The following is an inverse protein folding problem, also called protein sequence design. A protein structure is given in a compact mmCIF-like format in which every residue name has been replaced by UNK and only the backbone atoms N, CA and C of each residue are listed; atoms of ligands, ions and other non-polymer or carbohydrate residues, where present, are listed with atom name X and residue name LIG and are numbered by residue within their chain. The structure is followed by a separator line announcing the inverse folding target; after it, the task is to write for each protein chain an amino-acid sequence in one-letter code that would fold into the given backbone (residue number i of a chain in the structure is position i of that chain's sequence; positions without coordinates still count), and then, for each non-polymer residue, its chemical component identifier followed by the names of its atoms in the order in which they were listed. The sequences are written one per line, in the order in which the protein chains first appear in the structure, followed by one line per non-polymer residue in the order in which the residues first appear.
data_IF_941563678728
#
_entry.id   IF_941563678728
#
_cell.length_a   1.000
_cell.length_b   1.000
_cell.length_c   1.000
_cell.angle_alpha   90.00
_cell.angle_beta   90.00
_cell.angle_gamma   90.00
#
_symmetry.space_group_name_H-M   'P 1'
#
loop_
_entity.id
_entity.type
_entity.pdbx_description
1 polymer ?
#
# COMPACT_ATOMS: atom_id res chain seq x y z
N UNK A 1 -12.84 -1.26 -4.92
CA UNK A 1 -11.66 -0.45 -5.48
C UNK A 1 -10.62 -0.30 -4.85
N UNK A 2 -9.42 -0.37 -5.31
CA UNK A 2 -7.76 -0.51 -4.76
C UNK A 2 -6.66 0.79 -5.28
N UNK A 3 -5.84 1.02 -4.92
CA UNK A 3 -5.05 2.29 -5.67
C UNK A 3 -3.53 0.76 -6.00
N UNK A 4 -3.14 2.02 -7.14
CA UNK A 4 -1.64 0.74 -7.38
C UNK A 4 -0.86 1.07 -6.66
N UNK A 5 0.34 0.60 -6.38
CA UNK A 5 1.83 1.21 -5.38
C UNK A 5 2.96 1.64 -6.57
N UNK A 6 2.91 1.41 -7.93
CA UNK A 6 3.75 1.79 -8.63
C UNK A 6 3.08 1.41 -9.96
N UNK A 7 3.91 0.94 -10.94
CA UNK A 7 2.91 0.78 -12.13
C UNK A 7 2.47 -0.24 -13.06
N UNK A 8 3.09 -1.23 -11.60
CA UNK A 8 2.20 -2.59 -11.83
C UNK A 8 1.54 -2.90 -11.10
N UNK A 9 1.74 -3.20 -9.39
CA UNK A 9 1.20 -3.76 -8.55
C UNK A 9 0.21 -3.02 -7.70
N UNK A 10 -0.97 -3.66 -7.47
CA UNK A 10 -1.83 -2.99 -6.47
C UNK A 10 -2.09 -3.01 -4.98
N UNK A 11 -1.85 -2.27 -4.66
CA UNK A 11 -1.13 -2.18 -2.89
C UNK A 11 -2.12 -3.31 -2.12
N UNK A 12 -1.94 -3.63 -1.56
CA UNK A 12 -2.93 -4.59 -0.11
C UNK A 12 -3.15 -4.05 0.39
N UNK A 13 -3.23 -2.11 1.34
CA UNK A 13 -2.76 -1.43 2.22
C UNK A 13 -3.88 -0.58 2.34
N UNK A 14 -4.40 -0.06 1.27
CA UNK A 14 -5.47 0.37 1.01
C UNK A 14 -6.77 -0.09 0.05
N UNK A 15 -7.32 -0.45 0.32
CA UNK A 15 -8.84 -1.55 -0.53
C UNK A 15 -9.92 -1.19 0.42
N UNK A 16 -11.14 -1.25 -0.85
CA UNK A 16 -12.41 -1.04 -0.28
C UNK A 16 -13.44 -1.79 -1.17
N UNK A 17 -14.37 -2.53 -0.85
CA UNK A 17 -15.53 -3.27 -1.58
C UNK A 17 -17.07 -3.75 -0.96
N UNK A 18 -18.04 -3.51 -0.86
CA UNK A 18 -18.99 -4.20 -0.73
C UNK A 18 -19.19 -5.48 0.33
N UNK A 19 -18.91 -5.96 0.85
CA UNK A 19 -19.23 -7.32 1.50
C UNK A 19 -19.67 -8.29 0.49
N UNK A 20 -18.71 -9.05 0.34
CA UNK A 20 -18.84 -10.59 -0.10
C UNK A 20 -18.37 -10.02 -1.66
N UNK A 21 -17.49 -9.12 -2.08
CA UNK A 21 -16.78 -8.86 -3.08
C UNK A 21 -16.33 -9.80 -3.54
N UNK A 22 -16.59 -10.36 -4.89
CA UNK A 22 -16.21 -11.51 -5.69
C UNK A 22 -14.73 -11.47 -5.19
N UNK A 23 -13.91 -10.71 -5.79
CA UNK A 23 -12.39 -10.23 -5.55
C UNK A 23 -11.84 -10.91 -4.30
N UNK A 24 -12.91 -10.59 -3.58
CA UNK A 24 -11.87 -10.99 -1.96
C UNK A 24 -12.23 -12.48 -2.05
N UNK A 25 -13.49 -13.00 -1.90
CA UNK A 25 -13.49 -14.42 -2.30
C UNK A 25 -12.32 -14.68 -3.22
N UNK A 26 -12.11 -14.54 -4.34
CA UNK A 26 -11.30 -15.33 -5.08
C UNK A 26 -9.70 -15.04 -4.14
N UNK A 27 -9.43 -13.87 -3.73
CA UNK A 27 -8.09 -13.70 -3.04
C UNK A 27 -8.33 -14.96 -1.86
N UNK A 28 -9.27 -14.82 -0.57
CA UNK A 28 -9.04 -15.80 -0.02
C UNK A 28 -9.09 -17.23 -0.24
N UNK A 29 -9.44 -17.41 -1.32
CA UNK A 29 -9.51 -18.98 -1.65
C UNK A 29 -8.56 -19.18 -1.73
N UNK A 30 -7.74 -18.60 -2.49
CA UNK A 30 -6.03 -18.87 -3.03
C UNK A 30 -5.19 -18.48 -2.40
N UNK A 31 -5.28 -18.02 -1.41
CA UNK A 31 -4.65 -17.28 -0.52
C UNK A 31 -3.32 -18.61 0.33
N UNK A 32 -4.49 -19.89 0.61
CA UNK A 32 -3.92 -20.42 1.46
C UNK A 32 -2.97 -21.73 0.53
N UNK A 33 -3.46 -21.76 -0.78
CA UNK A 33 -3.22 -22.92 -2.09
C UNK A 33 -1.42 -21.89 -2.42
N UNK A 34 -2.12 -20.80 -2.07
CA UNK A 34 -0.27 -20.24 -2.49
C UNK A 34 0.44 -19.91 -1.75
N UNK A 35 0.81 -19.94 -0.36
CA UNK A 35 1.34 -20.22 0.46
C UNK A 35 1.90 -21.38 1.09
N UNK A 36 0.80 -22.54 0.66
CA UNK A 36 1.50 -23.87 0.83
C UNK A 36 2.76 -23.86 -0.79
N UNK A 37 2.31 -24.01 -1.67
CA UNK A 37 2.95 -24.00 -2.98
C UNK A 37 4.22 -23.33 -3.24
N UNK A 38 4.32 -22.15 -2.62
CA UNK A 38 5.53 -20.86 -2.20
C UNK A 38 6.01 -20.92 -1.09
N UNK A 39 6.12 -21.77 -0.37
CA UNK A 39 6.65 -21.89 1.32
C UNK A 39 8.45 -21.54 1.77
N UNK A 40 8.50 -20.44 1.90
CA UNK A 40 10.25 -20.15 1.80
C UNK A 40 10.01 -18.72 0.78
N UNK A 41 9.33 -18.24 0.22
CA UNK A 41 9.41 -16.94 -0.92
C UNK A 41 8.81 -15.76 -0.52
N UNK A 42 9.71 -14.54 -0.47
CA UNK A 42 8.94 -13.27 0.22
C UNK A 42 7.44 -12.82 0.35
N UNK A 43 6.84 -12.50 1.37
CA UNK A 43 5.67 -12.43 1.39
C UNK A 43 5.11 -11.43 1.06
N UNK A 44 5.45 -10.17 0.18
CA UNK A 44 5.16 -9.55 -0.86
C UNK A 44 4.91 -10.16 -2.52
N UNK A 45 5.35 -11.85 -2.87
CA UNK A 45 5.26 -12.41 -3.69
C UNK A 45 3.78 -13.52 -3.39
N UNK A 46 3.63 -13.93 -2.10
CA UNK A 46 3.59 -15.09 -2.05
C UNK A 46 1.47 -14.39 -1.69
N UNK A 47 1.55 -13.57 -0.72
CA UNK A 47 0.42 -13.26 0.23
C UNK A 47 0.01 -11.72 0.06
N UNK A 48 0.70 -10.86 -0.68
CA UNK A 48 1.33 -9.97 -0.88
C UNK A 48 0.31 -9.28 -1.78
N UNK A 49 0.88 -7.82 -2.62
CA UNK A 49 0.60 -7.20 -3.91
C UNK A 49 0.74 -8.13 -5.12
N UNK A 50 1.79 -9.03 -5.22
CA UNK A 50 1.63 -10.12 -6.78
C UNK A 50 0.65 -11.23 -6.51
N UNK A 51 -0.26 -11.23 -5.74
CA UNK A 51 -1.00 -12.30 -5.28
C UNK A 51 -2.83 -11.37 -6.01
N UNK A 52 -2.59 -9.98 -5.45
CA UNK A 52 -3.71 -8.84 -5.95
C UNK A 52 -3.60 -8.68 -6.89
N UNK A 53 -2.79 -8.59 -7.45
CA UNK A 53 -2.49 -8.19 -8.89
C UNK A 53 -2.66 -9.22 -10.04
N UNK A 54 -2.48 -10.21 -9.36
CA UNK A 54 -2.69 -11.37 -10.18
C UNK A 54 -4.12 -11.78 -10.76
N UNK A 55 -4.68 -11.76 -9.60
CA UNK A 55 -6.56 -11.94 -9.50
C UNK A 55 -6.95 -10.85 -9.90
N UNK A 56 -6.54 -9.62 -9.95
CA UNK A 56 -7.17 -8.31 -10.20
C UNK A 56 -7.07 -8.27 -11.92
N UNK A 57 -5.66 -8.82 -12.35
CA UNK A 57 -5.47 -8.68 -14.02
C UNK A 57 -6.38 -9.10 -14.89
N UNK A 58 -7.67 -10.27 -14.44
CA UNK A 58 -8.59 -10.87 -15.24
C UNK A 58 -9.72 -10.16 -14.69
N UNK A 59 -9.88 -9.09 -14.33
CA UNK A 59 -11.19 -8.67 -13.09
C UNK A 59 -11.81 -7.06 -14.07
N UNK A 60 -12.64 -7.13 -14.66
CA UNK A 60 -13.27 -5.94 -14.52
C UNK A 60 -14.35 -5.30 -13.99
N UNK A 61 -14.73 -5.74 -12.90
CA UNK A 61 -15.27 -5.54 -11.42
C UNK A 61 -14.75 -5.15 -10.50
N UNK A 62 -13.76 -4.55 -10.98
CA UNK A 62 -12.22 -3.68 -9.94
C UNK A 62 -12.12 -2.66 -10.45
N UNK A 63 -12.47 -1.25 -9.76
CA UNK A 63 -11.89 -0.08 -10.26
C UNK A 63 -10.51 0.00 -9.43
N UNK A 64 -9.56 0.10 -10.37
CA UNK A 64 -8.02 0.60 -10.09
C UNK A 64 -7.49 2.13 -10.37
N UNK A 65 -7.19 2.76 -9.16
CA UNK A 65 -6.83 4.13 -8.99
C UNK A 65 -5.75 4.09 -9.62
N UNK A 66 -5.09 4.85 -10.35
CA UNK A 66 -3.52 5.64 -10.19
C UNK A 66 -2.60 5.68 -9.12
N UNK A 67 -1.35 5.50 -8.99
CA UNK A 67 -0.20 5.62 -7.94
C UNK A 67 -0.64 6.43 -7.42
N UNK A 68 -0.29 7.54 -7.76
CA UNK A 68 -0.77 9.11 -7.38
C UNK A 68 -1.83 9.95 -6.52
N UNK A 69 -2.98 8.89 -6.70
CA UNK A 69 -4.26 8.86 -5.62
C UNK A 69 -3.99 8.63 -4.45
N UNK A 70 -3.11 7.36 -4.38
CA UNK A 70 -2.84 7.14 -2.51
C UNK A 70 -1.79 7.26 -2.09
N UNK A 71 -0.91 6.87 -3.26
CA UNK A 71 0.79 6.42 -2.84
C UNK A 71 1.68 7.32 -4.06
N UNK A 72 1.30 8.72 -3.35
CA UNK A 72 2.64 10.01 -4.27
C UNK A 72 3.82 9.63 -3.92
N UNK A 73 4.45 9.14 -3.62
CA UNK A 73 5.53 8.52 -3.51
C UNK A 73 5.51 7.29 -3.08
N UNK A 74 7.01 6.39 -3.20
CA UNK A 74 7.34 4.56 -2.94
C UNK A 74 8.58 5.04 -1.77
N UNK A 75 8.72 3.36 -1.21
CA UNK A 75 9.42 3.38 -0.18
C UNK A 75 11.15 3.52 -0.94
N UNK A 76 11.70 4.00 -1.86
CA UNK A 76 12.82 4.92 -2.41
C UNK A 76 12.86 5.78 -2.57
N UNK A 77 10.98 6.44 -2.50
CA UNK A 77 11.51 8.01 -3.03
C UNK A 77 11.21 9.09 -1.49
N UNK A 78 11.52 8.41 -0.59
CA UNK A 78 11.08 8.55 1.07
C UNK A 78 11.28 10.23 1.64
N UNK A 79 12.32 10.65 0.98
CA UNK A 79 13.05 12.06 1.01
C UNK A 79 11.42 13.00 0.63
N UNK A 80 10.41 12.45 -0.10
CA UNK A 80 9.39 13.56 -0.05
C UNK A 80 8.11 12.60 0.64
N UNK A 81 8.26 12.21 1.70
CA UNK A 81 7.24 11.60 2.50
C UNK A 81 6.71 12.51 3.36
N UNK A 82 7.39 13.85 3.16
CA UNK A 82 6.35 15.19 3.94
C UNK A 82 6.38 16.29 2.99
N UNK A 83 6.60 16.41 2.16
CA UNK A 83 6.06 16.76 0.73
C UNK A 83 4.76 17.20 0.75
N UNK A 84 4.37 18.51 0.06
CA UNK A 84 2.61 18.71 -0.03
C UNK A 84 2.31 17.69 -1.43
N UNK A 85 1.61 17.27 -1.45
CA UNK A 85 0.79 16.33 -2.44
C UNK A 85 -0.42 16.83 -3.11
N UNK A 86 -0.85 17.62 -3.63
CA UNK A 86 -1.96 17.97 -3.74
C UNK A 86 -2.76 16.79 -4.88
N UNK A 87 -3.99 16.69 -4.54
CA UNK A 87 -5.12 15.52 -5.23
C UNK A 87 -4.58 14.13 -4.39
N UNK A 88 -3.56 13.63 -3.72
CA UNK A 88 -3.52 11.92 -3.12
C UNK A 88 -4.57 12.68 -1.92
N UNK A 89 -5.11 11.02 -2.07
CA UNK A 89 -6.02 11.12 -0.07
C UNK A 89 -5.56 10.91 0.27
N UNK A 90 -4.30 10.45 0.13
CA UNK A 90 -3.70 9.56 1.34
C UNK A 90 -2.00 9.74 1.30
N UNK A 91 -1.47 9.37 2.06
CA UNK A 91 0.00 8.62 2.12
C UNK A 91 0.16 7.35 2.48
N UNK A 92 0.93 6.90 2.05
CA UNK A 92 1.88 5.52 2.66
C UNK A 92 2.93 5.98 3.28
N UNK A 93 3.00 5.52 4.68
CA UNK A 93 4.01 5.33 5.98
C UNK A 93 5.20 4.48 6.14
N UNK A 94 6.16 4.35 5.34
CA UNK A 94 6.64 2.88 5.41
C UNK A 94 7.42 2.38 6.34
N UNK A 95 6.77 1.84 7.67
CA UNK A 95 7.04 1.75 8.92
C UNK A 95 8.69 1.24 9.00
N UNK A 96 8.98 0.05 8.22
CA UNK A 96 10.27 -0.40 8.06
C UNK A 96 11.34 0.41 8.17
N UNK A 97 11.24 1.61 6.96
CA UNK A 97 12.52 2.06 6.38
C UNK A 97 12.58 3.02 7.74
N UNK A 98 12.02 3.35 9.21
CA UNK A 98 12.56 4.40 9.91
C UNK A 98 13.30 3.90 11.30
N UNK A 99 14.61 4.71 11.21
CA UNK A 99 15.18 4.49 12.41
C UNK A 99 13.87 5.35 13.54
N UNK A 100 13.02 4.46 13.88
CA UNK A 100 12.07 5.14 15.20
C UNK A 100 11.83 6.68 15.45
N UNK A 101 10.60 7.18 14.64
CA UNK A 101 10.37 8.82 15.21
C UNK A 101 11.18 9.83 15.03
N UNK A 102 11.68 10.20 14.60
CA UNK A 102 13.26 10.86 14.53
C UNK A 102 12.71 11.87 12.83
N UNK A 103 12.37 11.62 12.12
CA UNK A 103 12.10 12.50 10.69
C UNK A 103 10.87 13.10 10.33
N UNK A 104 9.82 12.64 11.74
CA UNK A 104 8.01 13.32 11.44
C UNK A 104 8.70 14.94 11.55
N UNK A 105 8.04 15.86 11.15
CA UNK A 105 8.27 17.17 11.25
C UNK A 105 7.83 17.27 12.50
N UNK A 106 8.42 18.16 13.68
CA UNK A 106 7.47 18.57 14.83
C UNK A 106 7.15 19.27 14.53
N UNK A 107 5.76 19.50 15.07
CA UNK A 107 4.68 20.78 15.24
C UNK A 107 5.35 22.34 15.51
N UNK A 108 5.61 23.04 15.14
CA UNK A 108 6.23 24.24 15.39
C UNK A 108 5.89 24.91 16.96
N UNK A 109 4.70 24.34 17.61
CA UNK A 109 4.83 24.73 19.10
C UNK A 109 5.54 23.56 19.67
N UNK A 110 6.16 22.60 19.07
CA UNK A 110 6.83 21.48 20.34
C UNK A 110 8.56 22.19 20.33
N UNK A 111 8.83 22.85 19.25
CA UNK A 111 10.47 23.58 18.86
C UNK A 111 11.05 24.62 20.19
N UNK A 112 9.83 25.14 20.72
CA UNK A 112 10.00 26.37 21.88
C UNK A 112 10.40 25.65 23.06
N UNK A 113 11.57 24.97 23.50
CA UNK A 113 11.62 24.90 25.38
C UNK A 113 12.01 26.07 25.65
N UNK A 114 11.23 26.32 27.07
CA UNK A 114 11.39 27.31 28.00
C UNK A 114 12.55 27.48 28.17
N UNK A 115 13.39 28.65 27.84
CA UNK A 115 14.56 29.58 28.32
C UNK A 115 14.86 29.23 29.61
#
# INVERSE_FOLDING_TARGET
FAGREDGTYICNALMGASAKHPFFDAVITELPNRFARMSGEPMNTVTGPHLLTEIASTRDDLTIFDKATFYPFSFTEMDQEWDHHPGAYTRHHWGHTRNRWTSEPKPEHWTQSPS
#
